data_IF_963043603828
#
_entry.id   IF_963043603828
#
_cell.length_a   1.000
_cell.length_b   1.000
_cell.length_c   1.000
_cell.angle_alpha   90.00
_cell.angle_beta   90.00
_cell.angle_gamma   90.00
#
_symmetry.space_group_name_H-M   'P 1'
#
loop_
_entity.id
_entity.type
_entity.pdbx_description
1 polymer ?
#
# COMPACT_ATOMS: atom_id res chain seq x y z
N UNK A 1 -41.25 38.81 56.96
CA UNK A 1 -42.00 39.52 56.01
C UNK A 1 -40.96 40.04 55.00
N UNK A 2 -41.36 39.22 53.54
CA UNK A 2 -42.02 38.77 52.85
C UNK A 2 -41.88 38.44 51.57
N UNK A 3 -42.19 36.72 51.57
CA UNK A 3 -41.88 36.50 49.84
C UNK A 3 -41.27 36.40 48.61
N UNK A 4 -40.34 35.60 48.19
CA UNK A 4 -40.29 34.82 47.00
C UNK A 4 -41.88 34.85 46.23
N UNK A 5 -41.59 34.78 44.72
CA UNK A 5 -42.65 34.31 43.85
C UNK A 5 -42.25 33.03 43.03
N UNK A 6 -42.81 32.30 42.48
CA UNK A 6 -42.84 30.72 42.56
C UNK A 6 -42.18 30.95 40.70
N UNK A 7 -41.50 29.72 40.27
CA UNK A 7 -40.98 29.27 39.25
C UNK A 7 -42.21 28.88 38.07
N UNK A 8 -42.43 29.58 37.30
CA UNK A 8 -43.27 28.55 36.42
C UNK A 8 -42.41 27.94 35.04
N UNK A 9 -43.09 26.88 35.07
CA UNK A 9 -42.48 25.11 34.60
C UNK A 9 -43.70 25.78 33.04
N UNK A 10 -42.78 26.29 31.87
CA UNK A 10 -43.84 26.04 30.90
C UNK A 10 -42.53 24.80 29.85
N UNK A 11 -43.78 23.90 29.71
CA UNK A 11 -43.34 22.45 28.74
C UNK A 11 -42.88 22.73 27.16
N UNK A 12 -42.33 21.97 26.83
CA UNK A 12 -41.27 22.36 25.38
C UNK A 12 -40.81 20.96 25.55
N UNK A 13 -41.81 20.27 24.65
CA UNK A 13 -40.92 18.67 24.01
C UNK A 13 -40.97 19.44 22.35
N UNK A 14 -40.31 19.10 21.28
CA UNK A 14 -39.50 17.89 21.25
C UNK A 14 -38.14 18.66 20.29
N UNK A 15 -36.75 17.82 19.76
CA UNK A 15 -36.86 16.83 18.83
C UNK A 15 -35.69 15.93 19.32
N UNK A 16 -36.11 14.58 19.04
CA UNK A 16 -34.97 13.70 18.82
C UNK A 16 -34.54 13.89 17.68
N UNK A 17 -33.63 14.21 17.67
CA UNK A 17 -32.71 14.16 16.80
C UNK A 17 -31.67 12.86 17.07
N UNK A 18 -32.02 11.75 16.58
CA UNK A 18 -30.87 10.85 15.91
C UNK A 18 -30.14 11.35 15.28
N UNK A 19 -28.78 12.04 15.31
CA UNK A 19 -27.15 12.62 14.60
C UNK A 19 -26.78 11.15 14.20
N UNK A 20 -27.76 10.69 13.04
CA UNK A 20 -27.38 9.53 12.27
C UNK A 20 -25.75 10.03 11.87
N UNK A 21 -25.36 8.63 12.11
CA UNK A 21 -24.10 8.34 12.09
C UNK A 21 -23.96 8.37 10.71
N UNK A 22 -23.21 9.41 9.97
CA UNK A 22 -22.91 9.30 8.89
C UNK A 22 -22.38 8.41 8.37
N UNK A 23 -22.57 7.50 8.06
CA UNK A 23 -21.52 6.68 6.98
C UNK A 23 -21.35 7.19 6.34
N UNK A 24 -19.78 7.77 5.82
CA UNK A 24 -19.13 8.19 4.56
C UNK A 24 -17.83 8.12 4.63
N UNK A 25 -16.70 7.76 4.15
CA UNK A 25 -17.60 7.07 2.52
C UNK A 25 -16.38 6.56 1.49
N UNK A 26 -16.43 5.48 0.78
CA UNK A 26 -15.85 5.32 -0.47
C UNK A 26 -14.30 4.51 0.15
N UNK A 27 -14.13 3.69 0.08
CA UNK A 27 -13.09 2.59 -0.49
C UNK A 27 -12.62 3.06 -1.84
N UNK A 28 -11.62 3.94 -2.05
CA UNK A 28 -11.48 4.31 -3.13
C UNK A 28 -10.26 3.43 -3.75
N UNK A 29 -10.85 3.09 -4.65
CA UNK A 29 -10.31 1.71 -5.72
C UNK A 29 -10.00 2.72 -6.83
N UNK A 30 -9.55 3.34 -7.49
CA UNK A 30 -9.01 3.65 -8.65
C UNK A 30 -7.93 2.57 -9.61
N UNK A 31 -9.25 1.80 -10.25
CA UNK A 31 -9.08 1.45 -11.91
C UNK A 31 -9.00 2.03 -12.85
N UNK A 32 -7.77 1.97 -13.46
CA UNK A 32 -7.77 2.37 -14.91
C UNK A 32 -8.27 1.64 -16.32
N UNK A 33 -8.92 2.24 -16.73
CA UNK A 33 -9.80 1.26 -18.29
C UNK A 33 -9.59 0.21 -18.68
N UNK A 34 -10.88 -0.53 -18.51
CA UNK A 34 -11.24 -1.15 -19.41
C UNK A 34 -10.62 -1.28 -21.41
N UNK A 35 -10.57 -2.06 -21.55
CA UNK A 35 -9.61 -2.39 -22.62
C UNK A 35 -11.08 -2.37 -23.65
N UNK A 36 -10.59 -1.40 -24.93
CA UNK A 36 -11.69 -1.16 -26.18
C UNK A 36 -11.68 -2.90 -26.63
N UNK A 37 -13.11 -2.96 -27.76
CA UNK A 37 -12.85 -3.99 -27.95
C UNK A 37 -12.47 -4.23 -29.27
N UNK A 38 -11.13 -5.25 -28.93
CA UNK A 38 -10.61 -5.91 -30.38
C UNK A 38 -9.19 -5.65 -29.73
N UNK A 39 -8.72 -4.77 -28.49
CA UNK A 39 -7.57 -5.01 -27.80
C UNK A 39 -7.22 -6.35 -27.12
N UNK A 40 -6.37 -7.03 -27.07
CA UNK A 40 -5.86 -7.97 -26.69
C UNK A 40 -5.89 -8.15 -25.12
N UNK A 41 -6.50 -9.67 -24.77
CA UNK A 41 -6.83 -9.24 -23.38
C UNK A 41 -5.65 -8.87 -22.32
N UNK A 42 -5.94 -8.18 -21.36
CA UNK A 42 -4.71 -7.71 -20.53
C UNK A 42 -4.19 -8.74 -20.25
N UNK A 43 -2.14 -8.58 -20.38
CA UNK A 43 -1.14 -9.34 -20.19
C UNK A 43 -1.66 -9.24 -18.48
N UNK A 44 -1.49 -9.12 -17.46
CA UNK A 44 -1.81 -8.88 -15.99
C UNK A 44 -2.32 -7.90 -15.57
N UNK A 45 -2.72 -8.38 -14.14
CA UNK A 45 -2.96 -7.16 -13.72
C UNK A 45 -2.08 -6.80 -11.91
N UNK A 46 -2.42 -5.27 -11.79
CA UNK A 46 -1.28 -5.21 -10.92
C UNK A 46 -2.02 -4.40 -9.85
N UNK A 47 -2.29 -4.76 -8.16
CA UNK A 47 -2.85 -4.31 -7.50
C UNK A 47 -1.89 -3.23 -6.77
N UNK A 48 -1.49 -1.77 -6.70
CA UNK A 48 -1.06 -1.20 -6.24
C UNK A 48 -1.33 -0.57 -4.50
N UNK A 49 -0.33 -1.03 -3.89
CA UNK A 49 -0.43 -0.67 -2.66
C UNK A 49 -0.04 0.62 -1.78
N UNK A 50 -0.41 1.74 -2.20
CA UNK A 50 0.56 2.57 -0.98
C UNK A 50 1.03 2.53 0.14
N UNK A 51 1.89 3.43 -0.03
CA UNK A 51 2.72 3.89 1.17
C UNK A 51 2.20 4.77 2.02
N UNK A 52 3.07 5.42 3.08
CA UNK A 52 2.70 6.47 3.83
C UNK A 52 2.54 7.63 3.08
N UNK A 53 1.59 8.70 3.32
CA UNK A 53 1.57 9.96 2.36
C UNK A 53 1.67 10.04 0.87
N UNK A 54 1.64 8.42 0.33
CA UNK A 54 1.34 8.04 -1.05
C UNK A 54 0.09 8.31 -1.63
N UNK A 55 0.16 9.17 -2.68
CA UNK A 55 -1.29 8.95 -3.46
C UNK A 55 -1.17 8.28 -4.74
N UNK A 56 -1.74 7.96 -5.26
CA UNK A 56 -2.45 7.40 -7.13
C UNK A 56 -1.44 8.41 -7.85
N UNK A 57 -1.49 9.64 -7.40
CA UNK A 57 -0.67 10.70 -8.39
C UNK A 57 0.90 10.26 -8.50
N UNK A 58 1.10 9.25 -7.27
CA UNK A 58 2.57 9.10 -6.75
C UNK A 58 3.23 8.18 -7.87
N UNK A 59 2.16 7.26 -8.60
CA UNK A 59 2.12 6.11 -9.29
C UNK A 59 1.77 6.29 -10.95
N UNK A 60 1.83 7.45 -11.01
CA UNK A 60 1.53 7.96 -12.39
C UNK A 60 2.08 7.22 -13.27
N UNK A 61 3.81 7.76 -13.21
CA UNK A 61 4.84 7.71 -13.73
C UNK A 61 5.34 6.25 -14.27
N UNK A 62 4.68 5.41 -13.13
CA UNK A 62 4.55 3.86 -13.49
C UNK A 62 3.73 3.07 -14.37
N UNK A 63 2.80 3.49 -13.66
CA UNK A 63 0.95 2.78 -14.56
C UNK A 63 0.63 3.51 -15.92
N UNK A 64 1.70 4.70 -16.28
CA UNK A 64 1.41 4.64 -17.79
C UNK A 64 2.42 4.22 -18.33
N UNK A 65 3.53 3.33 -17.75
CA UNK A 65 4.52 2.51 -18.83
C UNK A 65 3.76 1.41 -18.57
N UNK A 66 3.49 0.66 -17.74
CA UNK A 66 2.71 -0.43 -17.15
C UNK A 66 1.63 -1.05 -18.01
N UNK A 67 0.41 0.42 -18.49
CA UNK A 67 -0.72 0.36 -19.17
C UNK A 67 -0.04 0.39 -20.72
N UNK A 68 0.94 0.94 -21.37
CA UNK A 68 1.57 1.03 -22.57
C UNK A 68 1.82 -0.33 -23.14
N UNK A 69 2.52 -1.31 -22.28
CA UNK A 69 2.72 -2.57 -21.98
C UNK A 69 1.70 -3.43 -21.84
N UNK A 70 0.58 -3.34 -21.28
CA UNK A 70 -0.55 -3.86 -21.73
C UNK A 70 -1.33 -4.49 -20.23
N UNK A 71 -0.64 -4.23 -19.14
CA UNK A 71 -0.97 -4.38 -17.72
C UNK A 71 -1.98 -3.41 -17.17
N UNK A 72 -2.72 -4.20 -16.64
CA UNK A 72 -4.16 -3.12 -16.10
C UNK A 72 -3.61 -2.61 -14.36
N UNK A 73 -3.93 -1.76 -13.76
CA UNK A 73 -3.32 -1.23 -12.76
C UNK A 73 -4.85 -1.02 -12.10
N UNK A 74 -4.69 -0.95 -10.71
CA UNK A 74 -5.75 -0.95 -9.44
C UNK A 74 -4.74 -0.28 -8.31
N UNK A 75 -5.52 1.12 -8.16
CA UNK A 75 -4.94 1.80 -6.83
C UNK A 75 -5.39 1.29 -5.36
N UNK A 76 -5.26 0.94 -4.36
CA UNK A 76 -5.76 1.46 -3.30
C UNK A 76 -5.08 2.17 -2.15
N UNK A 77 -5.52 3.07 -1.61
CA UNK A 77 -4.76 4.30 -1.39
C UNK A 77 -4.89 4.41 0.30
N UNK A 78 -5.71 3.33 0.88
CA UNK A 78 -6.37 3.33 2.32
C UNK A 78 -6.61 1.70 2.64
N UNK A 79 -6.07 1.76 3.88
CA UNK A 79 -5.70 0.26 4.30
C UNK A 79 -7.58 0.26 5.35
N UNK A 80 -7.87 -0.83 4.63
CA UNK A 80 -9.62 -1.00 4.92
C UNK A 80 -10.46 -1.24 3.83
N UNK A 81 -9.89 -1.59 2.44
CA UNK A 81 -10.36 -1.83 1.68
C UNK A 81 -10.56 -3.80 1.99
N UNK A 82 -11.88 -4.33 2.24
CA UNK A 82 -11.85 -5.66 2.04
C UNK A 82 -11.09 -6.25 1.19
N UNK A 83 -10.44 -7.58 1.57
CA UNK A 83 -9.95 -8.88 0.79
C UNK A 83 -10.61 -9.14 -0.28
N UNK A 84 -11.50 -8.98 -0.33
CA UNK A 84 -12.34 -9.76 -1.40
C UNK A 84 -12.84 -8.48 -2.35
N UNK A 85 -13.14 -7.24 -2.36
CA UNK A 85 -12.69 -6.27 -2.79
C UNK A 85 -11.33 -5.76 -3.87
N UNK A 86 -10.32 -6.02 -3.27
CA UNK A 86 -8.73 -6.38 -3.58
C UNK A 86 -8.95 -7.40 -4.38
N UNK A 87 -9.76 -8.40 -4.12
CA UNK A 87 -9.29 -9.98 -5.55
C UNK A 87 -10.28 -9.10 -6.61
N UNK A 88 -10.91 -8.31 -6.95
CA UNK A 88 -11.49 -7.82 -8.14
C UNK A 88 -10.66 -7.40 -9.03
N UNK A 89 -9.79 -6.47 -8.48
CA UNK A 89 -8.47 -6.64 -9.80
C UNK A 89 -8.04 -7.44 -10.31
N UNK A 90 -8.01 -8.69 -9.82
CA UNK A 90 -7.76 -10.24 -10.77
C UNK A 90 -8.66 -10.36 -12.11
N UNK A 91 -7.75 -10.59 -12.54
CA UNK A 91 -8.28 -10.94 -14.20
C UNK A 91 -8.17 -12.35 -14.25
N UNK A 92 -9.04 -13.03 -14.70
CA UNK A 92 -8.85 -14.71 -14.46
C UNK A 92 -7.85 -15.17 -15.97
N UNK A 93 -7.49 -16.11 -15.37
CA UNK A 93 -6.39 -16.80 -16.38
C UNK A 93 -4.72 -15.84 -17.14
N UNK A 94 -4.51 -14.58 -16.47
CA UNK A 94 -3.55 -13.47 -16.23
C UNK A 94 -2.61 -13.46 -15.08
N UNK A 95 -1.67 -13.54 -15.14
CA UNK A 95 -0.87 -12.82 -13.54
C UNK A 95 -1.34 -12.24 -12.54
N UNK A 96 -1.37 -11.81 -11.42
CA UNK A 96 -2.35 -11.32 -10.57
C UNK A 96 -1.00 -10.71 -9.71
N UNK A 97 -0.30 -9.42 -9.72
CA UNK A 97 1.03 -8.80 -8.94
C UNK A 97 0.30 -8.23 -7.62
N UNK A 98 0.67 -7.81 -6.46
CA UNK A 98 0.44 -7.21 -5.48
C UNK A 98 1.86 -5.97 -5.64
N UNK A 99 1.85 -4.60 -5.92
CA UNK A 99 3.21 -3.69 -5.66
C UNK A 99 2.59 -3.02 -4.77
N UNK A 100 3.21 -3.18 -3.71
CA UNK A 100 3.43 -2.50 -2.33
C UNK A 100 4.64 -1.21 -2.50
N UNK A 101 4.19 -0.15 -1.69
CA UNK A 101 5.50 0.57 -1.41
C UNK A 101 5.46 1.28 -0.18
N UNK A 102 6.93 1.02 0.64
CA UNK A 102 6.69 1.78 2.04
C UNK A 102 5.97 0.85 2.54
N UNK A 103 4.87 1.18 3.80
CA UNK A 103 3.92 0.80 4.72
C UNK A 103 2.95 -0.16 3.72
N UNK A 104 2.87 -0.06 2.24
CA UNK A 104 2.06 -0.99 1.27
C UNK A 104 2.92 -2.15 1.09
N UNK A 105 3.91 -1.93 0.66
CA UNK A 105 5.19 -3.13 0.90
C UNK A 105 4.59 -4.37 2.28
N UNK A 106 4.34 -3.65 3.14
CA UNK A 106 4.43 -4.31 4.19
C UNK A 106 2.75 -5.11 4.19
N UNK A 107 1.39 -4.82 3.57
CA UNK A 107 0.27 -4.75 3.64
C UNK A 107 0.45 -5.52 2.31
N UNK A 108 1.72 -5.58 1.19
CA UNK A 108 1.26 -6.62 0.34
C UNK A 108 1.94 -7.91 0.93
N UNK A 109 2.76 -7.95 1.32
CA UNK A 109 3.15 -9.24 2.26
C UNK A 109 2.37 -9.68 3.31
N UNK A 110 1.76 -8.97 4.00
CA UNK A 110 0.00 -9.82 4.53
C UNK A 110 -0.53 -10.14 3.58
N UNK A 111 -0.93 -9.27 2.96
CA UNK A 111 -2.41 -9.85 1.61
C UNK A 111 -1.43 -11.33 1.18
N UNK A 112 -0.20 -11.30 0.89
CA UNK A 112 0.33 -12.27 -0.09
C UNK A 112 0.31 -14.13 0.54
N UNK A 113 0.09 -13.83 2.23
CA UNK A 113 -0.76 -14.90 2.20
C UNK A 113 -1.99 -15.10 2.67
N UNK A 114 -2.98 -14.38 1.58
CA UNK A 114 -4.39 -14.56 1.61
C UNK A 114 -4.32 -15.38 0.87
N UNK A 115 -5.81 -16.63 1.22
CA UNK A 115 -5.88 -18.17 0.23
C UNK A 115 -6.89 -17.20 -0.84
N UNK A 116 -7.60 -15.65 -0.63
CA UNK A 116 -7.79 -15.13 -1.66
C UNK A 116 -7.94 -14.40 -2.49
N UNK A 117 -6.33 -13.89 -2.01
CA UNK A 117 -5.76 -13.04 -2.69
C UNK A 117 -4.71 -14.01 -4.07
N UNK A 118 -3.69 -14.53 -3.44
CA UNK A 118 -3.17 -16.12 -3.99
C UNK A 118 -2.08 -15.14 -5.37
N UNK A 119 -1.43 -13.96 -4.94
CA UNK A 119 -0.85 -13.55 -5.88
C UNK A 119 0.24 -14.21 -6.50
N UNK A 120 0.48 -14.27 -7.83
CA UNK A 120 1.53 -14.66 -8.45
C UNK A 120 2.79 -14.22 -8.35
N UNK A 121 2.63 -13.20 -8.17
CA UNK A 121 4.04 -12.35 -7.77
C UNK A 121 3.83 -11.19 -6.66
N UNK A 122 5.25 -10.16 -6.07
CA UNK A 122 4.79 -9.29 -5.31
C UNK A 122 6.22 -8.10 -5.83
N UNK A 123 5.66 -7.38 -5.99
CA UNK A 123 6.80 -6.36 -6.17
C UNK A 123 6.69 -5.46 -4.81
N UNK A 124 8.13 -4.94 -4.13
CA UNK A 124 8.15 -4.36 -2.94
C UNK A 124 9.12 -2.79 -3.39
N UNK A 125 8.73 -1.73 -2.96
CA UNK A 125 9.58 -0.68 -3.20
C UNK A 125 9.95 -0.22 -1.75
N UNK A 126 11.17 0.08 -1.69
CA UNK A 126 11.51 0.76 -0.29
C UNK A 126 10.86 -0.16 0.81
N UNK A 127 11.27 -0.98 0.65
CA UNK A 127 10.01 -2.24 2.01
C UNK A 127 10.79 -1.63 3.54
N UNK A 128 10.04 -1.17 4.50
CA UNK A 128 10.41 -0.64 5.94
C UNK A 128 10.52 -1.64 7.08
N UNK A 129 11.68 -1.87 6.76
CA UNK A 129 12.59 -3.27 7.73
C UNK A 129 12.55 -2.98 9.15
N UNK A 130 12.39 -1.36 9.37
CA UNK A 130 13.09 -1.09 10.90
C UNK A 130 11.52 -0.86 11.55
N UNK A 131 11.01 -0.68 12.30
CA UNK A 131 9.97 0.02 13.38
C UNK A 131 10.23 0.88 13.89
N UNK A 132 10.54 2.21 13.21
CA UNK A 132 11.16 3.45 13.58
C UNK A 132 9.87 4.17 13.78
N UNK A 133 9.46 5.04 15.07
CA UNK A 133 8.55 6.12 14.79
C UNK A 133 9.03 7.48 13.95
N UNK A 134 8.52 7.34 12.92
CA UNK A 134 8.76 8.60 12.05
C UNK A 134 7.54 9.78 12.69
N UNK A 135 8.41 11.02 12.59
CA UNK A 135 7.57 11.95 12.67
C UNK A 135 6.64 12.22 11.56
N UNK A 136 5.70 13.71 12.06
CA UNK A 136 4.89 14.07 10.89
C UNK A 136 6.17 14.65 9.70
N UNK A 137 6.94 15.13 9.94
CA UNK A 137 7.80 15.21 8.66
C UNK A 137 8.55 14.29 8.26
N UNK A 138 8.48 13.21 8.74
CA UNK A 138 9.85 12.22 7.53
C UNK A 138 10.38 11.85 8.04
N UNK A 139 10.56 12.52 9.19
CA UNK A 139 12.34 12.48 9.99
C UNK A 139 12.06 11.01 11.12
N UNK A 140 13.48 10.75 11.03
CA UNK A 140 13.91 9.53 11.95
C UNK A 140 14.30 10.67 13.67
N UNK A 141 12.94 9.67 14.43
CA UNK A 141 13.78 10.13 16.09
C UNK A 141 14.34 8.86 16.76
N UNK A 142 15.32 9.35 17.84
CA UNK A 142 15.80 8.40 18.35
C UNK A 142 14.61 8.29 19.61
N UNK A 143 15.10 7.10 20.07
CA UNK A 143 13.98 6.34 20.63
C UNK A 143 13.41 6.90 22.53
N UNK A 144 14.55 8.20 23.11
CA UNK A 144 14.56 9.05 24.64
C UNK A 144 13.58 9.65 24.33
N UNK A 145 13.45 10.75 23.25
CA UNK A 145 12.35 11.80 22.81
C UNK A 145 10.88 11.04 22.83
N UNK A 146 10.55 9.78 22.98
CA UNK A 146 9.19 9.17 22.54
C UNK A 146 7.84 9.62 23.89
N UNK A 147 8.54 10.04 25.07
CA UNK A 147 7.27 10.35 26.18
C UNK A 147 6.52 11.70 26.48
N UNK A 148 6.88 12.71 25.52
CA UNK A 148 6.33 13.67 25.45
C UNK A 148 5.36 14.34 24.66
N UNK A 149 4.55 13.63 23.61
CA UNK A 149 3.62 13.90 22.65
C UNK A 149 2.52 12.98 22.07
N UNK A 150 1.31 12.85 23.66
CA UNK A 150 -0.30 12.95 23.21
C UNK A 150 -0.24 14.20 22.95
N UNK A 151 -1.08 14.28 21.42
CA UNK A 151 -1.48 15.76 21.13
C UNK A 151 -1.44 15.54 19.46
N UNK A 152 -3.21 15.13 19.20
CA UNK A 152 -3.66 15.59 17.94
C UNK A 152 -3.44 15.00 16.34
N UNK A 153 -3.93 14.43 15.76
CA UNK A 153 -4.15 14.11 14.37
C UNK A 153 -3.80 13.12 13.31
N UNK A 154 -3.13 12.28 14.18
CA UNK A 154 -2.89 10.83 13.05
C UNK A 154 -3.89 9.87 13.84
N UNK A 155 -4.57 9.19 13.01
CA UNK A 155 -5.19 8.07 12.62
C UNK A 155 -4.24 6.75 13.10
N UNK A 156 -4.66 5.95 13.80
CA UNK A 156 -4.05 4.79 13.94
C UNK A 156 -3.60 4.37 12.22
N UNK A 157 -2.62 4.17 11.88
CA UNK A 157 -1.69 3.66 10.66
C UNK A 157 -1.97 2.14 11.45
N UNK A 158 -2.37 1.40 10.92
CA UNK A 158 -2.45 -0.24 10.83
C UNK A 158 -1.42 -0.75 10.86
N UNK A 159 -0.79 -1.27 11.91
CA UNK A 159 1.00 -1.75 12.19
C UNK A 159 0.98 -2.92 11.37
N UNK A 160 1.46 -3.05 10.09
CA UNK A 160 1.54 -3.86 9.38
C UNK A 160 2.66 -4.66 9.94
N UNK A 161 2.91 -6.04 10.01
CA UNK A 161 4.92 -6.90 10.57
C UNK A 161 5.55 -7.01 9.91
N UNK A 162 6.63 -6.19 10.34
CA UNK A 162 7.72 -6.59 9.40
C UNK A 162 7.94 -8.25 9.32
N UNK A 163 8.01 -8.40 8.69
CA UNK A 163 8.36 -9.95 8.05
C UNK A 163 9.73 -10.46 8.59
N UNK A 164 9.66 -11.88 9.59
CA UNK A 164 10.66 -12.68 9.74
C UNK A 164 11.05 -13.61 8.79
N UNK A 165 10.10 -13.72 7.78
CA UNK A 165 10.47 -14.57 6.39
C UNK A 165 9.57 -14.13 5.01
N UNK A 166 10.25 -14.06 3.72
CA UNK A 166 9.51 -13.73 2.43
C UNK A 166 8.53 -14.85 2.24
N UNK A 167 7.66 -14.49 1.51
CA UNK A 167 6.57 -15.74 1.38
C UNK A 167 7.49 -16.35 0.15
N UNK A 168 7.24 -17.81 -0.21
CA UNK A 168 7.88 -18.41 -1.25
C UNK A 168 6.77 -18.19 -3.00
N UNK A 169 7.08 -17.13 -3.29
CA UNK A 169 6.77 -17.06 -4.64
C UNK A 169 7.58 -16.09 -4.98
N UNK A 170 7.91 -15.62 -6.45
CA UNK A 170 8.09 -14.81 -7.01
C UNK A 170 8.20 -13.09 -6.35
N UNK A 171 9.50 -12.60 -5.55
CA UNK A 171 9.49 -11.30 -5.66
C UNK A 171 10.11 -10.26 -6.14
N UNK A 172 9.67 -9.20 -6.42
CA UNK A 172 10.66 -8.04 -7.16
C UNK A 172 10.93 -7.28 -5.94
N UNK A 173 12.43 -6.97 -5.29
CA UNK A 173 12.71 -5.66 -4.15
C UNK A 173 13.34 -5.07 -4.69
N UNK A 174 12.99 -3.60 -5.03
CA UNK A 174 12.98 -2.71 -5.00
C UNK A 174 13.94 -1.31 -4.15
N UNK A 175 15.17 -1.20 -3.95
CA UNK A 175 15.96 -0.47 -2.72
C UNK A 175 16.97 0.42 -3.34
N UNK A 176 16.95 1.73 -2.76
CA UNK A 176 17.64 2.94 -2.72
C UNK A 176 18.88 2.78 -2.21
N UNK A 177 20.20 2.98 -3.32
CA UNK A 177 21.16 2.73 -2.47
C UNK A 177 21.46 3.64 -1.21
N UNK A 178 20.66 4.90 -0.83
CA UNK A 178 21.09 5.82 -0.13
C UNK A 178 19.86 5.90 1.21
N UNK A 179 19.42 4.17 1.19
CA UNK A 179 18.11 4.64 2.31
C UNK A 179 17.96 4.42 3.36
N UNK A 180 17.91 5.39 4.07
CA UNK A 180 18.37 5.65 5.54
C UNK A 180 17.09 5.19 6.31
N UNK A 181 15.80 4.91 5.93
CA UNK A 181 14.43 4.25 6.59
C UNK A 181 14.54 2.89 6.35
N UNK A 182 15.17 2.08 6.07
CA UNK A 182 15.17 0.81 5.77
C UNK A 182 16.44 0.64 5.21
N UNK A 183 17.65 0.58 6.82
CA UNK A 183 18.82 -0.57 6.56
C UNK A 183 19.47 -1.55 5.48
N UNK A 184 20.00 -1.06 4.05
CA UNK A 184 20.00 -2.71 3.15
C UNK A 184 20.49 -3.68 3.93
N UNK A 185 21.84 -3.46 4.70
CA UNK A 185 21.65 -4.75 5.03
C UNK A 185 20.79 -6.18 5.64
N UNK A 186 19.48 -5.23 6.43
CA UNK A 186 18.52 -6.05 6.52
C UNK A 186 17.90 -6.77 5.40
N UNK A 187 17.58 -5.43 4.39
CA UNK A 187 16.63 -5.89 2.94
C UNK A 187 17.92 -6.89 2.38
N UNK A 188 18.67 -7.36 2.27
CA UNK A 188 19.90 -8.17 2.05
C UNK A 188 19.57 -9.75 3.25
N UNK A 189 19.64 -9.37 4.60
CA UNK A 189 19.78 -10.42 5.14
C UNK A 189 18.46 -11.19 5.19
N UNK A 190 16.91 -10.48 4.99
CA UNK A 190 15.67 -10.94 4.34
C UNK A 190 15.44 -12.04 3.66
N UNK A 191 16.10 -11.42 2.27
CA UNK A 191 16.30 -11.78 0.67
C UNK A 191 16.45 -13.21 1.12
N UNK A 192 18.01 -13.42 1.99
CA UNK A 192 18.47 -14.65 1.65
C UNK A 192 17.89 -15.72 1.34
N UNK A 193 17.29 -16.15 2.46
CA UNK A 193 16.09 -17.44 2.98
C UNK A 193 14.91 -17.16 1.54
N UNK A 194 15.26 -16.13 1.08
CA UNK A 194 14.10 -16.07 0.03
C UNK A 194 14.28 -16.83 -2.04
N UNK A 195 14.27 -17.73 -2.08
CA UNK A 195 15.24 -18.10 -2.84
C UNK A 195 14.36 -17.40 -4.31
N UNK A 196 13.73 -17.36 -4.63
CA UNK A 196 12.58 -16.77 -5.55
C UNK A 196 12.48 -15.07 -5.65
N UNK A 197 13.43 -14.37 -4.23
CA UNK A 197 13.12 -12.83 -4.47
C UNK A 197 14.38 -12.46 -5.14
N UNK A 198 14.10 -11.33 -5.80
CA UNK A 198 15.43 -10.58 -6.77
C UNK A 198 15.29 -9.27 -6.09
N UNK A 199 16.65 -8.47 -5.83
CA UNK A 199 16.52 -7.43 -5.41
C UNK A 199 17.49 -6.69 -6.58
N UNK A 200 16.38 -5.56 -6.86
CA UNK A 200 17.42 -4.67 -7.67
C UNK A 200 17.60 -3.29 -6.55
N UNK A 201 18.47 -2.75 -7.13
CA UNK A 201 19.85 -1.50 -6.25
C UNK A 201 19.26 -0.10 -7.84
N UNK A 202 18.82 0.87 -6.92
CA UNK A 202 18.47 1.84 -7.45
C UNK A 202 19.20 3.10 -6.86
N UNK A 203 19.49 4.38 -7.94
CA UNK A 203 20.07 5.72 -7.44
C UNK A 203 18.92 6.41 -6.77
N UNK A 204 19.34 6.81 -5.25
CA UNK A 204 18.31 7.69 -4.32
C UNK A 204 17.88 6.71 -3.16
N UNK A 205 17.14 7.54 -2.69
CA UNK A 205 16.76 7.19 -1.03
C UNK A 205 15.48 5.92 -0.94
N UNK A 206 14.73 6.18 0.16
CA UNK A 206 13.66 5.06 0.59
C UNK A 206 12.45 5.25 -0.61
N UNK A 207 12.42 6.42 -1.23
CA UNK A 207 11.28 6.95 -2.06
C UNK A 207 11.74 6.45 -3.34
N UNK A 208 11.68 5.53 -4.18
CA UNK A 208 12.31 4.90 -5.40
C UNK A 208 11.67 5.26 -6.67
N UNK A 209 9.87 5.28 -6.40
CA UNK A 209 9.17 5.42 -6.98
C UNK A 209 9.13 6.79 -7.71
N UNK A 210 9.47 7.99 -7.23
CA UNK A 210 9.54 9.10 -7.43
C UNK A 210 10.93 9.91 -7.27
N UNK A 211 12.18 9.29 -6.91
CA UNK A 211 13.50 9.21 -6.95
C UNK A 211 13.99 9.48 -8.13
N UNK A 212 15.55 9.65 -8.35
CA UNK A 212 16.34 9.95 -9.66
C UNK A 212 16.10 8.12 -10.02
N UNK A 213 16.37 6.64 -9.26
CA UNK A 213 16.13 5.43 -9.90
C UNK A 213 14.54 5.27 -10.87
N UNK A 214 13.54 6.07 -10.48
CA UNK A 214 12.30 5.40 -10.95
C UNK A 214 11.78 5.13 -12.25
N UNK A 215 13.34 5.32 -13.41
CA UNK A 215 13.15 4.87 -14.37
C UNK A 215 13.33 3.06 -14.61
N UNK A 216 14.08 2.73 -13.92
CA UNK A 216 15.09 1.51 -13.47
C UNK A 216 13.57 0.72 -12.78
N UNK A 217 13.29 1.69 -11.50
CA UNK A 217 12.16 0.81 -11.10
C UNK A 217 10.82 0.25 -11.79
N UNK A 218 10.46 1.24 -13.01
CA UNK A 218 9.67 0.79 -14.25
C UNK A 218 10.04 -0.14 -14.87
N UNK A 219 11.20 -0.10 -15.41
CA UNK A 219 11.88 -1.44 -16.54
C UNK A 219 11.91 -2.78 -15.86
N UNK A 220 12.57 -2.52 -14.58
CA UNK A 220 12.13 -3.93 -13.44
C UNK A 220 11.25 -4.55 -13.32
N UNK A 221 10.57 -4.06 -12.82
CA UNK A 221 9.14 -4.13 -12.49
C UNK A 221 8.37 -4.64 -13.97
N UNK A 222 8.85 -4.14 -14.68
CA UNK A 222 8.53 -4.85 -16.27
C UNK A 222 8.88 -5.83 -16.71
N UNK A 223 10.07 -6.16 -16.36
CA UNK A 223 10.55 -7.09 -16.79
C UNK A 223 10.34 -8.24 -15.86
N UNK A 224 10.42 -7.90 -14.29
CA UNK A 224 9.42 -8.84 -13.31
C UNK A 224 7.89 -9.53 -13.59
N UNK A 225 7.10 -8.59 -14.19
CA UNK A 225 5.70 -9.04 -14.93
C UNK A 225 5.66 -9.74 -15.69
N UNK A 226 7.07 -9.34 -16.83
CA UNK A 226 6.90 -10.83 -18.28
C UNK A 226 7.80 -11.67 -17.24
N UNK A 227 8.41 -12.37 -16.69
CA UNK A 227 9.04 -13.15 -16.09
C UNK A 227 7.82 -14.07 -15.95
N UNK A 228 6.41 -13.40 -15.18
CA UNK A 228 5.53 -14.29 -14.88
C UNK A 228 4.61 -14.99 -15.77
N UNK A 229 4.76 -14.49 -16.98
CA UNK A 229 4.14 -14.83 -18.28
C UNK A 229 4.88 -16.48 -18.72
N UNK A 230 5.94 -16.55 -18.52
CA UNK A 230 7.19 -17.18 -19.26
C UNK A 230 7.10 -18.60 -17.88
N UNK A 231 6.70 -18.47 -16.93
CA UNK A 231 7.37 -19.56 -16.08
C UNK A 231 6.12 -19.09 -14.69
N UNK A 232 4.95 -19.49 -15.93
CA UNK A 232 3.21 -19.38 -14.80
C UNK A 232 3.54 -20.24 -13.34
N UNK A 233 2.95 -19.93 -12.02
CA UNK A 233 2.50 -20.78 -10.86
C UNK A 233 2.03 -22.05 -11.58
N UNK A 234 2.63 -22.94 -10.80
CA UNK A 234 1.80 -24.22 -10.86
C UNK A 234 0.37 -24.27 -10.30
N UNK A 235 -0.86 -23.83 -10.92
CA UNK A 235 -2.09 -23.61 -10.64
C UNK A 235 -2.81 -24.67 -9.55
#
# INVERSE_FOLDING_TARGET
>A
MTSAPPATFASRRPPTGIHGHTAGNATSLTTTLEAPPGVPPSRGSVLILTGRDETVASFEGLRLRLALDGYTTTVSEEPGTSVSTLAEARIPGAPFVLLGSDIGGLRALTLAGSPALRPDGVVLLGLPLLQRPLTADGGVRNSEDAAGASGVGGAYAPVYPVPRALPDLPILLVHGVDDQVSPLPLTQMIIRTAPRARLTMVPGQHDVITGPGYRTVAASTLVFLESLQHDPPLG
#
